data_IF_489383059106
#
_entry.id   IF_489383059106
#
_cell.length_a   1.000
_cell.length_b   1.000
_cell.length_c   1.000
_cell.angle_alpha   90.00
_cell.angle_beta   90.00
_cell.angle_gamma   90.00
#
_symmetry.space_group_name_H-M   'P 1'
#
loop_
_entity.id
_entity.type
_entity.pdbx_description
1 polymer ?
#
# COMPACT_ATOMS: atom_id res chain seq x y z
N UNK A 1 -0.51 14.82 14.47
CA UNK A 1 0.29 13.58 14.40
C UNK A 1 0.55 12.51 14.81
N UNK A 2 -0.04 11.18 14.34
CA UNK A 2 0.22 9.94 14.95
C UNK A 2 0.80 8.85 14.18
N UNK A 3 2.16 8.56 14.95
CA UNK A 3 3.12 7.73 14.27
C UNK A 3 2.34 6.27 14.69
N UNK A 4 2.98 5.41 13.60
CA UNK A 4 2.63 3.76 13.40
C UNK A 4 3.25 3.02 12.90
N UNK A 5 3.77 1.82 13.21
CA UNK A 5 5.10 1.14 13.06
C UNK A 5 4.50 -0.46 12.44
N UNK A 6 5.62 -0.93 12.09
CA UNK A 6 5.33 -2.47 11.33
C UNK A 6 6.47 -2.72 10.83
N UNK A 7 6.48 -4.20 10.50
CA UNK A 7 8.20 -5.04 9.69
C UNK A 7 7.76 -5.49 8.58
N UNK A 8 8.68 -4.43 7.79
CA UNK A 8 8.58 -5.32 5.86
C UNK A 8 8.94 -6.39 5.86
N UNK A 9 8.22 -7.74 5.27
CA UNK A 9 8.81 -9.23 4.97
C UNK A 9 10.06 -8.90 4.65
N UNK A 10 10.96 -9.82 4.30
CA UNK A 10 12.26 -10.45 3.47
C UNK A 10 12.07 -10.85 2.50
N UNK A 11 11.22 -11.03 2.17
CA UNK A 11 10.22 -12.17 1.25
C UNK A 11 9.26 -11.23 0.56
N UNK A 12 9.10 -10.80 -0.76
CA UNK A 12 8.05 -9.75 -1.71
C UNK A 12 6.74 -10.72 -1.71
N UNK A 13 6.69 -11.97 -1.51
CA UNK A 13 5.97 -13.27 -1.70
C UNK A 13 4.89 -13.75 -0.86
N UNK A 14 5.17 -12.72 0.37
CA UNK A 14 4.82 -13.43 1.72
C UNK A 14 3.50 -12.97 1.48
N UNK A 15 2.91 -14.20 2.17
CA UNK A 15 1.42 -13.77 2.62
C UNK A 15 1.36 -13.97 4.27
N UNK A 16 2.46 -13.87 4.79
CA UNK A 16 2.30 -13.77 6.03
C UNK A 16 1.70 -12.05 6.65
N UNK A 17 0.58 -12.49 7.51
CA UNK A 17 0.25 -11.45 8.10
C UNK A 17 1.18 -10.66 8.97
N UNK A 18 1.12 -8.99 8.55
CA UNK A 18 1.90 -8.20 9.34
C UNK A 18 1.11 -7.26 9.76
N UNK A 19 1.30 -7.22 11.25
CA UNK A 19 0.93 -6.24 12.29
C UNK A 19 1.33 -5.06 12.05
N UNK A 20 0.55 -3.97 12.73
CA UNK A 20 0.62 -2.53 12.49
C UNK A 20 0.34 -2.12 14.00
N UNK A 21 1.18 -1.31 14.35
CA UNK A 21 1.29 -1.26 15.97
C UNK A 21 1.26 0.42 16.19
N UNK A 22 0.76 1.26 16.97
CA UNK A 22 0.94 2.88 17.28
C UNK A 22 1.70 2.67 18.02
N UNK A 23 1.95 4.10 18.52
CA UNK A 23 3.06 4.75 19.64
C UNK A 23 3.24 3.97 20.53
N UNK A 24 2.06 3.26 21.20
CA UNK A 24 1.98 2.63 22.49
C UNK A 24 2.22 1.46 22.43
N UNK A 25 2.67 0.63 21.36
CA UNK A 25 3.27 -0.55 20.61
C UNK A 25 1.78 -1.82 20.81
N UNK A 26 0.33 -0.86 20.88
CA UNK A 26 -1.05 -1.62 20.89
C UNK A 26 -1.47 -1.58 19.58
N UNK A 27 -1.61 -2.90 19.18
CA UNK A 27 -1.70 -3.39 17.89
C UNK A 27 -3.39 -3.20 17.38
N UNK A 28 -3.18 -1.86 15.89
CA UNK A 28 -3.94 -1.88 15.48
C UNK A 28 -5.01 -2.13 14.26
N UNK A 29 -4.01 -3.25 13.64
CA UNK A 29 -4.90 -3.86 12.90
C UNK A 29 -3.44 -4.94 12.08
N UNK A 30 -4.11 -5.51 10.92
CA UNK A 30 -2.61 -6.38 10.27
C UNK A 30 -3.23 -6.25 8.81
N UNK A 31 -2.32 -6.04 7.82
CA UNK A 31 -2.11 -6.34 6.60
C UNK A 31 -1.97 -7.69 5.90
N UNK A 32 -2.02 -8.43 4.89
CA UNK A 32 -1.58 -9.43 4.41
C UNK A 32 -1.53 -9.31 2.64
N UNK A 33 -0.54 -9.42 1.82
CA UNK A 33 -0.55 -10.08 0.33
C UNK A 33 -1.23 -11.30 0.30
N UNK A 34 -1.97 -11.31 -0.58
CA UNK A 34 -3.13 -12.63 -1.00
C UNK A 34 -3.10 -12.39 -2.79
N UNK A 35 -3.38 -13.88 -2.92
CA UNK A 35 -3.35 -14.54 -4.38
C UNK A 35 -5.04 -15.00 -4.28
N UNK A 36 -5.24 -14.63 -5.65
CA UNK A 36 -6.74 -14.61 -6.16
C UNK A 36 -7.24 -16.53 -6.27
N UNK A 37 -5.99 -16.94 -6.55
CA UNK A 37 -6.04 -18.66 -6.71
C UNK A 37 -4.72 -19.37 -6.92
N UNK A 38 -4.53 -20.42 -7.17
CA UNK A 38 -3.00 -21.03 -7.39
C UNK A 38 -2.40 -20.89 -8.48
N UNK A 39 -3.11 -20.32 -9.54
CA UNK A 39 -2.35 -20.21 -11.04
C UNK A 39 -1.46 -18.61 -10.82
N UNK A 40 -2.50 -18.25 -9.71
CA UNK A 40 -1.87 -16.74 -9.69
C UNK A 40 -0.88 -16.72 -8.73
N UNK A 41 -0.75 -17.30 -7.94
CA UNK A 41 0.61 -17.74 -6.55
C UNK A 41 1.53 -18.70 -7.51
N UNK A 42 1.54 -19.45 -8.64
CA UNK A 42 2.27 -20.19 -9.38
C UNK A 42 3.04 -19.10 -10.55
N UNK A 43 2.34 -19.00 -10.83
CA UNK A 43 3.36 -17.52 -11.90
C UNK A 43 4.23 -16.49 -11.29
N UNK A 44 3.52 -15.84 -10.07
CA UNK A 44 3.98 -14.97 -9.11
C UNK A 44 5.27 -15.18 -8.84
N UNK A 45 5.56 -16.57 -8.43
CA UNK A 45 6.52 -17.39 -7.99
C UNK A 45 7.71 -17.53 -8.88
N UNK A 46 7.60 -17.63 -10.51
CA UNK A 46 8.28 -17.77 -11.56
C UNK A 46 8.88 -16.25 -12.19
N UNK A 47 7.81 -15.26 -11.96
CA UNK A 47 7.82 -13.87 -12.57
C UNK A 47 8.42 -13.12 -11.50
N UNK A 48 9.41 -13.38 -10.44
CA UNK A 48 10.07 -12.15 -9.46
C UNK A 48 9.01 -11.71 -8.62
N UNK A 49 8.00 -12.33 -7.87
CA UNK A 49 6.51 -12.27 -7.36
C UNK A 49 6.70 -10.44 -7.34
N UNK A 50 6.26 -10.03 -8.51
CA UNK A 50 5.79 -8.16 -8.60
C UNK A 50 5.10 -8.28 -9.82
N UNK A 51 4.54 -9.44 -10.37
CA UNK A 51 3.48 -9.88 -11.64
C UNK A 51 1.98 -9.72 -11.29
N UNK A 52 1.22 -9.93 -10.03
CA UNK A 52 0.08 -9.58 -9.50
C UNK A 52 0.11 -9.44 -7.95
N UNK A 53 -0.48 -8.06 -7.87
CA UNK A 53 -0.41 -7.82 -6.47
C UNK A 53 -1.98 -7.15 -5.78
N UNK A 54 -2.08 -8.47 -4.81
CA UNK A 54 -3.24 -7.79 -4.41
C UNK A 54 -3.22 -7.92 -2.54
N UNK A 55 -3.66 -7.01 -1.91
CA UNK A 55 -3.23 -6.70 -0.63
C UNK A 55 -4.83 -6.90 0.50
N UNK A 56 -4.77 -6.82 1.36
CA UNK A 56 -6.12 -6.61 2.17
C UNK A 56 -5.33 -6.41 3.61
N UNK A 57 -6.18 -5.98 4.49
CA UNK A 57 -6.00 -5.52 5.47
C UNK A 57 -7.43 -6.13 6.74
N UNK A 58 -6.71 -6.18 7.77
CA UNK A 58 -8.08 -6.37 8.32
C UNK A 58 -7.92 -5.68 9.59
N UNK A 59 -8.86 -5.26 10.62
CA UNK A 59 -8.64 -4.83 11.87
C UNK A 59 -8.55 -5.74 13.20
N UNK A 60 -8.99 -5.72 14.45
CA UNK A 60 -8.05 -5.31 15.41
C UNK A 60 -9.33 -7.18 15.45
N UNK A 61 -10.52 -7.07 15.38
CA UNK A 61 -11.47 -7.60 15.49
C UNK A 61 -11.20 -8.92 14.14
N UNK A 62 -10.22 -8.81 13.33
CA UNK A 62 -10.23 -9.88 12.25
C UNK A 62 -10.97 -9.36 10.97
N UNK A 63 -11.51 -8.44 11.53
CA UNK A 63 -12.99 -8.16 9.96
C UNK A 63 -12.02 -7.57 9.10
N UNK A 64 -12.89 -7.38 7.51
CA UNK A 64 -11.74 -7.14 6.63
C UNK A 64 -11.66 -4.99 6.74
N UNK A 65 -11.24 -4.57 6.45
CA UNK A 65 -10.90 -3.38 6.95
C UNK A 65 -10.61 -2.15 5.18
N UNK A 66 -9.58 -2.96 5.04
CA UNK A 66 -9.32 -2.59 3.45
C UNK A 66 -8.95 -3.46 2.62
N UNK A 67 -9.21 -3.38 1.32
CA UNK A 67 -8.81 -4.77 0.24
C UNK A 67 -8.61 -4.18 -1.03
N UNK A 68 -7.22 -4.21 -2.11
CA UNK A 68 -6.97 -4.13 -3.45
C UNK A 68 -6.14 -4.96 -3.99
N UNK A 69 -7.32 -5.00 -5.22
CA UNK A 69 -7.16 -5.98 -6.16
C UNK A 69 -6.43 -5.41 -7.60
N UNK A 70 -5.49 -6.19 -8.00
CA UNK A 70 -4.90 -5.60 -9.12
C UNK A 70 -6.27 -6.35 -10.53
N UNK A 71 -6.36 -5.02 -11.03
CA UNK A 71 -7.01 -4.99 -12.44
C UNK A 71 -6.09 -5.85 -13.64
N UNK A 72 -6.34 -6.80 -14.01
CA UNK A 72 -5.91 -7.81 -14.96
C UNK A 72 -6.76 -8.22 -15.97
N UNK A 73 -7.10 -6.51 -17.07
CA UNK A 73 -7.37 -6.50 -17.85
C UNK A 73 -6.49 -6.23 -19.17
N UNK A 74 -6.54 -6.78 -20.40
CA UNK A 74 -5.71 -6.89 -21.27
C UNK A 74 -5.11 -5.60 -21.49
N UNK A 75 -6.10 -4.34 -21.53
CA UNK A 75 -5.54 -2.96 -21.96
C UNK A 75 -4.79 -2.32 -20.56
N UNK A 76 -4.75 -3.13 -19.52
CA UNK A 76 -4.15 -3.18 -18.49
C UNK A 76 -2.12 -3.14 -18.83
N UNK A 77 -2.07 -3.74 -19.63
CA UNK A 77 -0.50 -4.22 -19.81
C UNK A 77 0.50 -2.61 -19.88
N UNK A 78 -0.32 -1.69 -20.40
CA UNK A 78 0.73 -0.04 -20.48
C UNK A 78 1.00 0.14 -18.84
N UNK A 79 -0.60 0.06 -17.74
CA UNK A 79 -0.28 0.71 -16.74
C UNK A 79 -0.88 -0.40 -15.48
N UNK A 80 -0.80 -0.72 -14.69
CA UNK A 80 -1.54 -1.15 -13.76
C UNK A 80 -2.46 -0.36 -12.67
N UNK A 81 -3.41 -0.60 -12.36
CA UNK A 81 -4.22 -0.32 -11.44
C UNK A 81 -5.07 -1.28 -10.95
N UNK A 82 -5.24 -0.59 -9.46
CA UNK A 82 -6.33 -1.87 -8.46
C UNK A 82 -7.22 -1.01 -8.65
N UNK A 83 -8.41 -1.96 -8.05
CA UNK A 83 -9.77 -1.56 -7.12
C UNK A 83 -9.63 -1.76 -5.82
N UNK A 84 -10.14 -0.84 -4.90
CA UNK A 84 -9.83 -0.88 -3.54
C UNK A 84 -11.35 -0.89 -3.32
N UNK A 85 -11.59 -1.01 -1.72
CA UNK A 85 -12.58 -1.17 -0.92
C UNK A 85 -11.87 -0.58 0.23
N UNK A 86 -12.61 0.15 0.98
CA UNK A 86 -12.39 0.57 2.51
C UNK A 86 -13.43 0.64 3.40
N UNK A 87 -13.44 0.47 4.15
CA UNK A 87 -14.54 0.49 5.40
C UNK A 87 -14.47 2.53 5.52
N UNK A 88 -13.48 2.66 5.54
CA UNK A 88 -13.34 4.57 5.45
C UNK A 88 -13.19 5.04 4.42
N UNK A 89 -12.41 4.85 3.20
CA UNK A 89 -12.79 5.64 1.60
C UNK A 89 -14.06 4.84 1.16
N UNK A 90 -14.89 3.90 1.24
CA UNK A 90 -15.51 3.32 0.17
C UNK A 90 -15.06 2.47 -0.64
N UNK A 91 -15.78 2.71 -1.81
CA UNK A 91 -14.85 2.10 -3.22
C UNK A 91 -13.90 3.07 -3.43
N UNK A 92 -12.95 3.06 -4.10
CA UNK A 92 -11.64 3.51 -4.83
C UNK A 92 -11.18 2.88 -5.77
N UNK A 93 -9.89 3.57 -6.30
CA UNK A 93 -8.76 2.91 -7.48
C UNK A 93 -7.97 3.87 -7.47
N UNK A 94 -6.77 2.53 -7.40
CA UNK A 94 -5.60 3.32 -7.31
C UNK A 94 -4.86 2.78 -8.75
N UNK A 95 -4.11 4.01 -8.70
CA UNK A 95 -3.43 4.23 -10.68
C UNK A 95 -2.06 4.34 -10.70
N UNK A 96 -1.40 3.96 -11.44
CA UNK A 96 0.32 3.82 -11.22
C UNK A 96 -0.28 5.10 -13.00
N UNK A 97 0.59 5.91 -12.37
CA UNK A 97 1.13 7.05 -12.90
C UNK A 97 2.62 7.23 -13.09
N UNK A 98 3.34 6.46 -13.07
CA UNK A 98 4.80 6.44 -12.96
C UNK A 98 5.17 6.71 -14.51
N UNK A 99 6.19 7.27 -14.49
CA UNK A 99 6.94 7.61 -16.05
C UNK A 99 8.06 6.82 -16.47
N UNK A 100 8.76 7.07 -14.89
CA UNK A 100 10.01 6.33 -14.94
C UNK A 100 9.91 5.87 -13.13
N UNK A 101 10.98 4.58 -13.14
CA UNK A 101 11.26 3.62 -12.15
C UNK A 101 11.92 4.50 -10.87
N UNK A 102 12.75 5.50 -11.21
CA UNK A 102 13.19 6.32 -10.10
C UNK A 102 12.85 7.47 -9.65
N UNK A 103 11.24 7.55 -9.95
CA UNK A 103 9.97 8.73 -9.98
C UNK A 103 8.62 7.83 -9.76
N UNK A 104 8.01 7.23 -8.42
CA UNK A 104 7.53 6.64 -8.74
C UNK A 104 6.04 7.05 -8.11
N UNK A 105 5.01 7.03 -9.00
CA UNK A 105 3.50 7.97 -8.71
C UNK A 105 2.31 7.20 -8.79
N UNK A 106 1.63 7.22 -7.46
CA UNK A 106 0.28 6.50 -8.14
C UNK A 106 -0.54 7.57 -7.82
N UNK A 107 -1.71 7.88 -8.72
CA UNK A 107 -3.02 8.47 -7.82
C UNK A 107 -4.24 7.53 -7.15
N UNK A 108 -4.82 7.82 -6.26
CA UNK A 108 -6.09 7.81 -5.80
C UNK A 108 -7.08 8.17 -5.45
N UNK A 109 -8.30 7.58 -6.68
CA UNK A 109 -9.20 8.09 -6.90
C UNK A 109 -10.87 7.62 -6.09
N UNK A 110 -11.07 8.22 -5.24
CA UNK A 110 -12.65 7.98 -4.77
C UNK A 110 -14.03 7.70 -5.14
N UNK A 111 -15.12 6.90 -5.03
CA UNK A 111 -15.88 7.24 -5.62
C UNK A 111 -16.61 8.45 -5.13
N UNK A 112 -16.14 9.13 -4.08
CA UNK A 112 -16.78 10.27 -3.82
C UNK A 112 -16.01 11.56 -4.12
N UNK A 113 -15.18 11.03 -5.13
CA UNK A 113 -14.67 12.30 -6.09
C UNK A 113 -13.03 12.66 -5.89
N UNK A 114 -12.90 12.58 -4.09
CA UNK A 114 -11.59 12.81 -3.80
C UNK A 114 -10.35 12.39 -4.68
N UNK A 115 -9.24 12.75 -4.95
CA UNK A 115 -7.93 12.49 -4.69
C UNK A 115 -6.79 12.90 -4.24
N UNK A 116 -6.20 11.69 -3.86
CA UNK A 116 -5.25 11.59 -3.01
C UNK A 116 -3.58 11.21 -3.87
N UNK A 117 -2.23 11.41 -3.61
CA UNK A 117 -1.22 11.21 -4.57
C UNK A 117 -0.34 10.29 -3.75
N UNK A 118 0.45 9.78 -3.90
CA UNK A 118 1.72 8.60 -3.42
C UNK A 118 2.83 9.30 -4.18
N UNK A 119 3.77 9.64 -3.78
CA UNK A 119 4.94 9.59 -4.72
C UNK A 119 6.04 9.49 -3.88
N UNK A 120 7.50 9.28 -4.20
CA UNK A 120 8.86 9.42 -3.40
C UNK A 120 9.85 10.03 -4.98
N UNK A 121 10.28 11.28 -4.18
CA UNK A 121 11.43 11.59 -4.95
C UNK A 121 12.72 10.77 -4.79
N UNK A 122 13.71 10.60 -6.20
CA UNK A 122 14.56 9.84 -6.11
C UNK A 122 15.74 10.32 -5.14
N UNK A 123 16.47 9.44 -4.04
CA UNK A 123 17.55 9.45 -3.46
C UNK A 123 16.94 9.98 -2.15
N UNK A 124 15.44 10.15 -1.97
CA UNK A 124 14.50 10.13 -0.53
C UNK A 124 14.18 8.95 -0.06
N UNK A 125 14.24 8.80 1.48
CA UNK A 125 14.01 7.60 2.28
C UNK A 125 12.03 7.70 2.44
N UNK A 126 11.58 8.91 2.13
CA UNK A 126 10.47 9.28 2.59
C UNK A 126 9.79 8.74 1.45
N UNK A 127 8.08 8.49 1.20
CA UNK A 127 7.23 8.29 0.27
C UNK A 127 6.16 9.01 1.47
N UNK A 128 5.54 9.95 0.42
CA UNK A 128 4.04 10.71 0.85
C UNK A 128 2.71 10.35 0.08
N UNK A 129 2.10 10.71 0.74
CA UNK A 129 0.83 10.58 0.55
C UNK A 129 -0.19 12.09 1.08
N UNK A 130 -0.38 12.31 -0.18
CA UNK A 130 -1.04 13.90 -0.21
C UNK A 130 -2.32 13.91 -0.27
N UNK A 131 -2.94 15.14 -0.65
CA UNK A 131 -4.30 15.32 -1.08
C UNK A 131 -3.93 16.42 -2.41
N UNK A 132 -5.32 16.82 -3.14
CA UNK A 132 -5.42 17.67 -4.34
C UNK A 132 -4.69 18.92 -3.83
N UNK A 133 -4.72 19.59 -3.38
CA UNK A 133 -4.02 20.68 -2.17
C UNK A 133 -2.91 20.55 -1.90
N UNK A 134 -2.31 19.18 -2.01
CA UNK A 134 -0.50 18.89 -1.86
C UNK A 134 -0.57 19.32 -0.32
N UNK A 135 -1.68 18.92 0.45
CA UNK A 135 -1.51 18.36 2.19
C UNK A 135 -0.61 17.12 2.32
N UNK A 136 0.21 17.05 3.28
CA UNK A 136 0.50 16.11 3.58
C UNK A 136 -0.56 15.04 4.34
N UNK A 137 -0.89 13.74 4.33
CA UNK A 137 -1.69 13.38 4.97
C UNK A 137 -0.55 12.46 5.61
N UNK A 138 -0.23 11.84 4.95
CA UNK A 138 1.32 10.84 5.86
C UNK A 138 2.51 10.87 5.03
N UNK A 139 3.23 10.44 5.75
CA UNK A 139 4.87 10.50 5.70
C UNK A 139 5.23 8.99 5.85
N UNK A 140 6.07 8.50 5.09
CA UNK A 140 6.37 6.91 5.24
C UNK A 140 7.60 6.85 5.24
N UNK A 141 8.51 6.39 6.13
CA UNK A 141 10.06 5.93 6.37
C UNK A 141 10.32 4.76 6.57
N UNK A 142 11.59 4.78 6.31
CA UNK A 142 12.12 3.05 6.69
C UNK A 142 13.58 3.74 7.04
N UNK A 143 13.74 2.82 8.53
CA UNK A 143 15.19 2.64 9.04
C UNK A 143 16.31 2.46 8.65
N UNK A 144 16.08 1.44 7.86
CA UNK A 144 17.48 0.38 7.15
C UNK A 144 16.96 0.12 5.74
N UNK A 145 18.03 0.11 4.47
CA UNK A 145 17.53 -0.01 3.02
C UNK A 145 17.42 -1.66 2.81
N UNK A 146 18.10 -2.43 3.53
CA UNK A 146 17.70 -3.81 3.49
C UNK A 146 16.55 -4.49 4.51
N UNK A 147 15.76 -5.40 4.13
CA UNK A 147 14.80 -6.09 5.12
C UNK A 147 15.56 -7.44 6.31
N UNK A 148 14.98 -6.88 7.01
CA UNK A 148 13.54 -6.39 7.73
C UNK A 148 13.41 -5.40 8.07
N UNK A 149 13.01 -4.62 7.35
CA UNK A 149 12.88 -3.14 7.61
C UNK A 149 11.46 -2.78 8.43
N UNK A 150 11.63 -1.56 9.23
CA UNK A 150 10.96 -1.30 10.22
C UNK A 150 10.24 0.13 9.46
N UNK A 151 9.07 -0.16 9.08
CA UNK A 151 8.55 1.34 8.49
C UNK A 151 7.85 2.00 9.35
N UNK A 152 7.62 3.03 9.37
CA UNK A 152 7.45 4.19 10.10
C UNK A 152 6.20 4.89 9.31
N UNK A 153 4.94 5.24 9.79
CA UNK A 153 3.81 5.67 9.48
C UNK A 153 3.57 7.35 10.31
N UNK A 154 3.74 8.47 9.58
CA UNK A 154 3.26 9.22 10.57
C UNK A 154 2.16 9.91 9.70
N UNK A 155 1.19 10.08 10.18
CA UNK A 155 -0.09 10.22 10.04
C UNK A 155 -0.64 11.81 10.60
N UNK A 156 -0.46 12.53 9.69
CA UNK A 156 -0.90 13.99 9.60
C UNK A 156 -2.36 14.39 9.58
N UNK A 157 -3.26 13.84 8.90
CA UNK A 157 -4.72 13.80 8.62
C UNK A 157 -6.16 12.34 9.10
N UNK A 158 -6.87 12.61 10.09
CA UNK A 158 -7.96 11.36 9.64
C UNK A 158 -8.40 11.75 8.36
N UNK A 159 -8.51 12.00 7.38
CA UNK A 159 -8.95 11.67 6.11
C UNK A 159 -8.65 10.05 5.54
N UNK A 160 -7.31 9.48 5.61
CA UNK A 160 -6.72 8.45 5.68
C UNK A 160 -7.05 7.51 7.11
N UNK A 161 -7.14 5.92 7.08
CA UNK A 161 -6.85 5.49 8.02
C UNK A 161 -6.11 4.57 8.06
N UNK A 162 -5.07 4.49 8.94
CA UNK A 162 -3.52 4.19 8.70
C UNK A 162 -3.36 2.28 8.08
N UNK A 163 -4.54 1.53 8.10
CA UNK A 163 -4.84 0.17 7.25
C UNK A 163 -4.41 0.90 5.68
N UNK A 164 -5.07 1.85 5.37
CA UNK A 164 -5.24 1.93 3.97
C UNK A 164 -3.96 2.76 3.30
N UNK A 165 -2.81 3.47 4.40
CA UNK A 165 -2.15 4.11 4.20
C UNK A 165 -1.47 2.88 4.14
N UNK A 166 -1.09 2.15 4.68
CA UNK A 166 0.07 0.68 5.17
C UNK A 166 -0.53 -0.06 3.79
N UNK A 167 -1.71 -0.05 3.26
CA UNK A 167 -1.59 -1.44 1.72
C UNK A 167 -1.54 -0.54 0.73
N UNK A 168 -1.65 0.42 0.89
CA UNK A 168 -1.31 1.35 -0.63
C UNK A 168 0.39 1.61 -0.32
N UNK A 169 0.68 1.79 0.67
CA UNK A 169 2.56 1.59 0.49
C UNK A 169 2.88 0.55 0.32
N UNK A 170 2.21 -0.71 0.93
CA UNK A 170 3.01 -1.89 0.55
C UNK A 170 2.99 -2.57 -0.72
N UNK A 171 1.64 -2.21 -1.32
CA UNK A 171 1.36 -2.07 -2.97
C UNK A 171 2.41 -1.17 -3.75
N UNK A 172 2.93 -0.37 -3.17
CA UNK A 172 3.92 0.87 -4.43
C UNK A 172 5.26 0.55 -3.71
N UNK A 173 5.23 0.09 -2.81
CA UNK A 173 6.77 -0.80 -2.70
C UNK A 173 7.23 -2.04 -3.31
N UNK A 174 6.00 -3.20 -3.27
CA UNK A 174 6.47 -3.99 -3.99
C UNK A 174 6.62 -4.05 -5.27
N UNK A 175 6.00 -2.94 -6.32
CA UNK A 175 5.85 -2.36 -7.27
C UNK A 175 7.20 -1.76 -7.74
N UNK A 176 8.08 -0.45 -6.74
CA UNK A 176 9.32 -0.42 -7.34
C UNK A 176 10.39 -0.37 -6.25
#
# INVERSE_FOLDING_TARGET
>A
MTLYTYKFPFYKGSTKSIDIFDEQQVKVGSFKRFYGGIFQKTIDRVMSSDFVINVRAEDTSSELFCELKENMDWRSWLRSSWSGQSSNLGDFALIDKSKIKTEPRMEIHTSQGNKYFIYKHFGDRRTFIVNETRVTLAEISYDKLLPPQTINIDLSSQELHVLEVATMYYLFTMKY
#
